data_IF_594760366321
#
_entry.id   IF_594760366321
#
_cell.length_a   1.000
_cell.length_b   1.000
_cell.length_c   1.000
_cell.angle_alpha   90.00
_cell.angle_beta   90.00
_cell.angle_gamma   90.00
#
_symmetry.space_group_name_H-M   'P 1'
#
loop_
_entity.id
_entity.type
_entity.pdbx_description
1 polymer ?
#
# COMPACT_ATOMS: atom_id res chain seq x y z
N UNK A 1 -23.17 -43.15 48.50
CA UNK A 1 -22.25 -41.86 47.97
C UNK A 1 -20.74 -42.28 47.36
N UNK A 2 -20.98 -41.42 45.99
CA UNK A 2 -19.56 -41.56 45.32
C UNK A 2 -19.53 -40.29 43.94
N UNK A 3 -19.48 -39.66 44.02
CA UNK A 3 -19.21 -38.30 43.41
C UNK A 3 -18.35 -38.60 42.54
N UNK A 4 -17.91 -38.65 41.26
CA UNK A 4 -17.05 -38.61 40.57
C UNK A 4 -17.10 -37.54 39.40
N UNK A 5 -16.23 -36.86 39.84
CA UNK A 5 -16.24 -35.15 39.17
C UNK A 5 -16.21 -35.07 37.69
N UNK A 6 -16.68 -34.89 36.97
CA UNK A 6 -16.44 -34.66 35.48
C UNK A 6 -15.58 -32.92 35.88
N UNK A 7 -13.87 -32.87 34.95
CA UNK A 7 -13.51 -32.47 34.79
C UNK A 7 -13.33 -31.80 33.42
N UNK A 8 -14.18 -30.56 33.71
CA UNK A 8 -14.25 -29.29 32.37
C UNK A 8 -12.91 -28.99 31.79
N UNK A 9 -12.67 -29.32 30.82
CA UNK A 9 -10.98 -28.46 30.10
C UNK A 9 -11.77 -27.32 29.43
N UNK A 10 -11.58 -26.12 30.08
CA UNK A 10 -11.85 -24.73 29.47
C UNK A 10 -10.70 -25.20 28.67
N UNK A 11 -10.80 -24.97 27.50
CA UNK A 11 -9.70 -24.11 26.55
C UNK A 11 -9.22 -23.17 26.29
N UNK A 12 -8.67 -22.41 26.88
CA UNK A 12 -8.65 -20.75 26.97
C UNK A 12 -8.61 -20.02 25.48
N UNK A 13 -9.01 -19.29 24.95
CA UNK A 13 -8.67 -18.64 23.46
C UNK A 13 -7.90 -17.34 23.95
N UNK A 14 -6.51 -18.18 23.40
CA UNK A 14 -5.27 -16.82 23.48
C UNK A 14 -6.00 -16.37 22.29
N UNK A 15 -6.76 -15.13 22.48
CA UNK A 15 -6.80 -13.67 21.44
C UNK A 15 -4.88 -13.79 21.05
N UNK A 16 -4.16 -14.41 19.75
CA UNK A 16 -2.81 -13.95 19.12
C UNK A 16 -3.18 -12.24 18.74
N UNK A 17 -2.18 -11.59 19.19
CA UNK A 17 -2.00 -10.43 18.99
C UNK A 17 -2.34 -10.60 17.30
N UNK A 18 -3.19 -9.54 17.14
CA UNK A 18 -3.13 -8.80 15.52
C UNK A 18 -2.21 -8.06 15.37
N UNK A 19 -1.36 -8.96 14.64
CA UNK A 19 -0.38 -8.33 13.65
C UNK A 19 -0.64 -6.79 12.86
N UNK A 20 0.17 -5.84 13.58
CA UNK A 20 -0.37 -4.75 13.35
C UNK A 20 -0.38 -4.23 11.83
N UNK A 21 -1.43 -4.03 11.56
CA UNK A 21 -2.24 -3.58 9.80
C UNK A 21 -1.56 -2.17 9.93
N UNK A 22 -0.12 -2.37 8.84
CA UNK A 22 0.66 -1.62 8.86
C UNK A 22 0.26 0.23 8.59
N UNK A 23 -0.54 0.15 7.83
CA UNK A 23 -1.39 1.07 7.54
C UNK A 23 -3.01 1.46 7.72
N UNK A 24 -3.34 -0.06 8.50
CA UNK A 24 -4.62 -0.04 9.08
C UNK A 24 -5.65 0.23 7.62
N UNK A 25 -5.50 -0.15 7.02
CA UNK A 25 -6.22 -0.51 5.45
C UNK A 25 -6.72 -1.56 5.06
N UNK A 26 -8.03 -1.88 4.59
CA UNK A 26 -8.63 -2.99 3.97
C UNK A 26 -7.47 -3.55 2.43
N UNK A 27 -6.66 -4.24 2.66
CA UNK A 27 -6.09 -4.96 1.70
C UNK A 27 -6.49 -4.99 0.45
N UNK A 28 -7.89 -5.90 1.15
CA UNK A 28 -8.65 -6.55 -0.28
C UNK A 28 -9.51 -5.36 -0.92
N UNK A 29 -9.83 -4.62 -0.68
CA UNK A 29 -9.79 -3.19 -1.21
C UNK A 29 -9.09 -2.63 -1.94
N UNK A 30 -7.74 -2.50 -0.88
CA UNK A 30 -6.62 -1.90 -1.95
C UNK A 30 -6.46 -2.74 -3.39
N UNK A 31 -6.08 -4.14 -3.15
CA UNK A 31 -6.07 -4.95 -4.63
C UNK A 31 -7.10 -5.04 -5.33
N UNK A 32 -8.10 -4.50 -4.83
CA UNK A 32 -8.91 -4.73 -6.09
C UNK A 32 -9.10 -2.87 -6.68
N UNK A 33 -8.82 -2.12 -5.88
CA UNK A 33 -8.45 -0.60 -6.69
C UNK A 33 -7.07 -0.79 -7.41
N UNK A 34 -6.56 -1.84 -7.19
CA UNK A 34 -4.86 -1.54 -7.68
C UNK A 34 -5.07 -2.29 -9.36
N UNK A 35 -5.99 -3.73 -9.01
CA UNK A 35 -6.59 -4.18 -10.64
C UNK A 35 -7.64 -3.34 -11.57
N UNK A 36 -7.97 -2.85 -10.93
CA UNK A 36 -8.67 -1.77 -11.68
C UNK A 36 -7.92 -0.77 -12.39
N UNK A 37 -7.00 -0.18 -11.54
CA UNK A 37 -5.97 0.46 -12.48
C UNK A 37 -4.85 0.00 -13.00
N UNK A 38 -4.80 -1.32 -12.84
CA UNK A 38 -3.62 -2.06 -13.56
C UNK A 38 -3.76 -2.39 -15.44
N UNK A 39 -5.70 -2.83 -15.32
CA UNK A 39 -6.20 -2.51 -16.83
C UNK A 39 -6.20 -1.89 -17.42
N UNK A 40 -6.06 -0.57 -16.79
CA UNK A 40 -5.99 0.74 -17.76
C UNK A 40 -4.90 1.22 -18.34
N UNK A 41 -3.25 1.15 -17.15
CA UNK A 41 -2.19 1.27 -17.01
C UNK A 41 -1.38 -0.10 -17.22
N UNK A 42 -1.26 -0.96 -17.69
CA UNK A 42 -0.76 -2.03 -18.01
C UNK A 42 0.92 -2.29 -18.30
N UNK A 43 1.49 -1.10 -18.70
CA UNK A 43 2.38 -0.59 -19.06
C UNK A 43 3.42 0.57 -17.92
N UNK A 44 2.61 0.94 -16.77
CA UNK A 44 2.96 1.67 -16.07
C UNK A 44 4.06 0.86 -15.07
N UNK A 45 5.22 0.95 -14.99
CA UNK A 45 6.03 0.62 -13.77
C UNK A 45 5.93 1.20 -12.21
N UNK A 46 6.34 0.44 -11.43
CA UNK A 46 6.89 1.43 -10.12
C UNK A 46 8.22 1.97 -10.58
N UNK A 47 8.15 3.39 -10.07
CA UNK A 47 8.98 4.08 -9.45
C UNK A 47 10.51 3.59 -9.07
N UNK A 48 10.08 2.80 -7.58
CA UNK A 48 10.84 1.94 -6.80
C UNK A 48 11.63 1.09 -7.42
N UNK A 49 12.80 1.23 -7.66
CA UNK A 49 13.55 0.15 -7.84
C UNK A 49 14.12 -0.38 -6.67
N UNK A 50 14.40 -1.82 -6.73
CA UNK A 50 14.42 -3.20 -5.39
C UNK A 50 15.92 -3.69 -5.57
N UNK A 51 15.99 -3.07 -7.24
CA UNK A 51 17.71 -3.59 -6.92
C UNK A 51 18.85 -3.36 -6.20
N UNK A 52 18.87 -1.74 -5.68
CA UNK A 52 19.53 -0.87 -5.11
C UNK A 52 19.26 -0.13 -4.32
N UNK A 53 18.25 -0.21 -3.33
CA UNK A 53 17.65 1.19 -2.22
C UNK A 53 18.64 1.92 -1.86
N UNK A 54 18.51 3.00 -2.32
CA UNK A 54 19.57 4.30 -2.02
C UNK A 54 19.04 4.90 -0.12
N UNK A 55 18.18 4.76 -0.21
CA UNK A 55 17.53 5.70 1.20
C UNK A 55 16.15 4.27 1.97
N UNK A 56 16.23 4.97 3.30
CA UNK A 56 15.32 4.30 4.13
C UNK A 56 13.92 4.03 3.68
N UNK A 57 13.26 4.59 2.89
CA UNK A 57 11.68 4.75 2.21
C UNK A 57 11.78 3.23 1.02
N UNK A 58 12.74 3.37 0.34
CA UNK A 58 12.71 2.59 -0.61
C UNK A 58 13.26 1.06 -0.24
N UNK A 59 13.67 1.26 0.80
CA UNK A 59 14.59 -0.09 1.58
C UNK A 59 13.24 -0.80 1.96
N UNK A 60 12.25 -0.11 2.77
CA UNK A 60 10.93 -0.66 3.67
C UNK A 60 10.09 -0.89 2.52
N UNK A 61 10.05 -0.17 1.42
CA UNK A 61 8.96 -0.38 0.07
C UNK A 61 9.18 -1.68 -0.14
N UNK A 62 10.49 -1.72 -0.58
CA UNK A 62 11.63 -3.04 -1.02
C UNK A 62 11.06 -4.16 -0.25
N UNK A 63 11.46 -4.29 0.96
CA UNK A 63 11.28 -4.72 2.29
C UNK A 63 10.26 -5.67 1.99
N UNK A 64 8.76 -4.89 2.06
CA UNK A 64 7.44 -4.73 1.65
C UNK A 64 7.10 -6.16 0.77
N UNK A 65 8.06 -5.60 -0.44
CA UNK A 65 7.45 -6.76 -1.75
C UNK A 65 7.80 -7.84 -1.46
N UNK A 66 9.00 -7.98 -0.60
CA UNK A 66 9.07 -9.66 -0.22
C UNK A 66 8.19 -10.42 0.40
N UNK A 67 7.68 -9.92 1.71
CA UNK A 67 7.18 -10.36 2.92
C UNK A 67 5.70 -10.96 2.37
N UNK A 68 5.04 -11.87 2.87
CA UNK A 68 3.93 -12.12 2.68
C UNK A 68 2.84 -11.12 2.74
N UNK A 69 2.85 -10.05 3.91
CA UNK A 69 2.05 -8.88 3.56
C UNK A 69 2.59 -7.81 2.80
N UNK A 70 2.44 -7.57 1.71
CA UNK A 70 2.45 -6.71 0.87
C UNK A 70 2.12 -5.43 0.57
N UNK A 71 1.31 -5.48 1.89
CA UNK A 71 0.24 -3.96 1.85
C UNK A 71 1.37 -2.53 1.08
N UNK A 72 2.44 -2.33 1.77
CA UNK A 72 2.74 -1.10 1.74
C UNK A 72 3.50 -1.02 0.56
N UNK A 73 4.08 -2.15 -0.22
CA UNK A 73 4.39 -1.94 -1.35
C UNK A 73 2.59 -1.91 -2.55
N UNK A 74 2.10 -2.66 -2.46
CA UNK A 74 0.98 -2.24 -3.22
C UNK A 74 0.11 -1.13 -2.83
N UNK A 75 0.49 -0.07 -1.80
CA UNK A 75 0.10 1.43 -1.79
C UNK A 75 0.95 1.98 -2.45
N UNK A 76 2.12 1.91 -2.70
CA UNK A 76 3.01 2.56 -3.58
C UNK A 76 2.81 1.75 -4.90
N UNK A 77 2.68 1.03 -5.55
CA UNK A 77 2.01 0.77 -7.09
C UNK A 77 1.08 1.37 -7.26
N UNK A 78 -0.20 1.47 -6.42
CA UNK A 78 -1.60 1.98 -6.75
C UNK A 78 -1.03 3.60 -6.87
N UNK A 79 -0.30 4.44 -5.99
CA UNK A 79 -0.34 5.53 -6.16
C UNK A 79 0.86 5.84 -7.26
N UNK A 80 1.28 5.26 -8.10
CA UNK A 80 2.15 5.19 -9.35
C UNK A 80 1.01 5.46 -10.31
N UNK A 81 -0.26 4.41 -10.19
CA UNK A 81 -1.21 4.60 -11.34
C UNK A 81 -2.06 5.36 -10.91
N UNK A 82 -2.61 5.80 -9.70
CA UNK A 82 -3.44 6.97 -9.27
C UNK A 82 -2.43 8.70 -9.86
N UNK A 83 -1.35 8.54 -9.33
CA UNK A 83 -0.71 9.82 -10.10
C UNK A 83 -1.14 9.92 -11.92
N UNK A 84 -0.45 8.59 -12.61
CA UNK A 84 -0.44 8.50 -14.28
C UNK A 84 -2.30 9.10 -14.23
N UNK A 85 -2.83 8.67 -13.60
CA UNK A 85 -4.63 9.05 -13.86
C UNK A 85 -4.98 10.07 -13.73
N UNK A 86 -3.92 10.76 -12.65
CA UNK A 86 -4.45 12.19 -12.49
C UNK A 86 -3.94 13.21 -13.62
N UNK A 87 -2.56 12.81 -13.85
CA UNK A 87 -2.07 13.84 -15.03
C UNK A 87 -2.93 13.56 -16.47
N UNK A 88 -3.64 12.44 -16.78
CA UNK A 88 -3.94 12.36 -17.94
C UNK A 88 -5.40 13.24 -17.64
N UNK A 89 -6.27 12.88 -16.48
CA UNK A 89 -7.13 14.25 -16.48
C UNK A 89 -6.86 15.39 -16.11
N UNK A 90 -6.11 15.98 -15.77
CA UNK A 90 -5.76 17.00 -15.85
C UNK A 90 -5.43 17.55 -16.92
N UNK A 91 -4.45 16.91 -18.11
CA UNK A 91 -4.17 17.26 -19.03
C UNK A 91 -5.05 17.03 -20.27
N UNK A 92 -5.80 15.76 -20.34
CA UNK A 92 -6.84 15.79 -21.08
C UNK A 92 -6.03 14.52 -22.33
N UNK A 93 -4.63 13.92 -21.93
CA UNK A 93 -4.10 13.70 -22.82
C UNK A 93 -3.74 12.07 -22.27
N UNK A 94 -3.33 11.33 -23.12
CA UNK A 94 -3.13 10.01 -22.46
C UNK A 94 -1.15 9.92 -22.64
N UNK A 95 -0.81 9.15 -21.48
CA UNK A 95 0.83 9.35 -21.74
C UNK A 95 1.15 8.59 -21.84
N UNK A 96 2.45 8.44 -22.56
CA UNK A 96 3.75 7.58 -22.35
C UNK A 96 3.74 6.30 -21.23
N UNK A 97 2.87 5.19 -20.91
CA UNK A 97 3.03 4.48 -19.94
C UNK A 97 3.88 3.32 -20.03
N UNK A 98 5.47 3.21 -20.81
CA UNK A 98 6.53 3.19 -20.69
C UNK A 98 7.18 4.25 -20.11
N UNK A 99 7.49 5.75 -20.08
CA UNK A 99 8.04 6.63 -19.41
C UNK A 99 6.99 7.86 -18.78
N UNK A 100 6.07 7.45 -18.11
CA UNK A 100 5.05 7.89 -17.17
C UNK A 100 5.99 9.40 -16.86
N UNK A 101 4.72 10.13 -16.38
CA UNK A 101 5.58 12.00 -15.78
C UNK A 101 5.52 11.26 -14.20
N UNK A 102 6.95 12.07 -13.38
CA UNK A 102 6.61 11.44 -12.22
C UNK A 102 6.76 12.50 -11.38
N UNK A 103 6.20 12.34 -10.29
CA UNK A 103 5.78 13.53 -9.23
C UNK A 103 7.03 13.68 -8.62
N UNK A 104 8.20 14.63 -8.96
CA UNK A 104 9.43 15.01 -8.36
C UNK A 104 9.27 15.58 -6.64
N UNK A 105 8.02 15.97 -6.26
CA UNK A 105 8.13 16.44 -5.05
C UNK A 105 7.37 15.58 -4.28
N UNK A 106 6.11 14.88 -4.64
CA UNK A 106 6.08 13.57 -4.21
C UNK A 106 7.02 12.68 -3.70
N UNK A 107 7.81 12.18 -4.97
CA UNK A 107 8.91 11.81 -4.38
C UNK A 107 9.77 11.80 -3.41
N UNK A 108 10.31 13.32 -3.73
CA UNK A 108 10.92 14.18 -2.30
C UNK A 108 10.76 13.60 -0.78
N UNK A 109 8.94 13.76 -1.24
CA UNK A 109 8.85 13.61 0.21
C UNK A 109 8.54 12.21 0.82
N UNK A 110 8.16 11.18 -0.26
CA UNK A 110 8.19 9.76 0.36
C UNK A 110 10.01 9.05 0.49
N UNK A 111 10.77 9.83 0.24
CA UNK A 111 12.18 9.30 0.05
C UNK A 111 12.76 9.96 1.33
N UNK A 112 11.99 10.86 1.79
CA UNK A 112 12.63 11.72 3.21
C UNK A 112 11.77 10.27 4.31
N UNK A 113 11.01 9.89 3.90
CA UNK A 113 10.72 8.83 4.95
C UNK A 113 11.39 8.01 5.89
N UNK A 114 11.21 7.92 6.99
CA UNK A 114 12.32 6.65 8.35
C UNK A 114 11.13 5.72 8.31
N UNK A 115 10.42 5.67 8.46
CA UNK A 115 9.33 4.83 8.56
C UNK A 115 8.04 4.09 7.95
N UNK A 116 7.52 3.06 8.51
CA UNK A 116 6.12 2.85 7.96
C UNK A 116 5.10 3.59 8.24
N UNK A 117 4.88 4.26 9.39
CA UNK A 117 3.93 4.80 9.78
C UNK A 117 3.67 6.34 8.59
N UNK A 118 5.00 6.73 8.64
CA UNK A 118 5.33 7.77 7.56
C UNK A 118 4.86 7.47 6.01
N UNK A 119 5.19 6.42 5.67
CA UNK A 119 5.38 6.19 4.19
C UNK A 119 3.64 5.65 4.42
N UNK A 120 2.93 5.06 5.24
CA UNK A 120 1.38 5.02 5.07
C UNK A 120 0.85 6.71 4.84
N UNK A 121 1.16 7.24 5.59
CA UNK A 121 0.30 9.08 5.86
C UNK A 121 0.84 9.54 4.49
N UNK A 122 2.39 9.65 3.74
CA UNK A 122 2.52 10.28 2.75
C UNK A 122 1.83 9.38 1.31
N UNK A 123 1.56 8.10 1.20
CA UNK A 123 1.03 7.57 0.18
C UNK A 123 -0.24 7.46 0.24
N UNK A 124 -0.81 7.42 1.49
CA UNK A 124 -2.47 7.67 1.21
C UNK A 124 -2.74 9.11 1.04
N UNK A 125 -2.21 10.21 1.73
CA UNK A 125 -2.15 11.32 1.20
C UNK A 125 -2.13 11.72 -0.20
N UNK A 126 -1.35 11.18 -0.70
CA UNK A 126 -0.74 11.56 -2.26
C UNK A 126 -1.73 10.67 -3.27
N UNK A 127 -2.84 9.08 -3.24
CA UNK A 127 -2.98 8.33 -3.66
C UNK A 127 -4.66 9.07 -3.66
N UNK A 128 -4.73 9.57 -2.51
CA UNK A 128 -6.04 10.25 -2.23
C UNK A 128 -6.32 11.35 -3.35
N UNK A 129 -5.17 12.27 -3.47
CA UNK A 129 -5.31 13.67 -3.85
C UNK A 129 -5.21 13.22 -5.33
N UNK A 130 -4.58 12.47 -5.78
CA UNK A 130 -4.47 12.06 -7.11
C UNK A 130 -6.05 11.42 -7.83
N UNK A 131 -6.76 10.88 -6.87
CA UNK A 131 -8.03 10.43 -6.86
C UNK A 131 -8.94 11.14 -6.85
N UNK A 132 -8.77 12.45 -6.65
CA UNK A 132 -9.64 13.65 -6.59
C UNK A 132 -10.14 13.62 -4.79
N UNK A 133 -9.74 13.49 -4.52
CA UNK A 133 -9.86 13.55 -2.86
C UNK A 133 -10.67 11.90 -2.53
N UNK A 134 -11.39 11.12 -3.50
CA UNK A 134 -11.68 10.04 -2.61
C UNK A 134 -10.53 8.80 -2.01
N UNK A 135 -10.63 8.75 -1.04
CA UNK A 135 -9.90 7.21 -0.73
C UNK A 135 -9.97 6.33 -1.08
N UNK A 136 -9.15 5.47 -1.65
CA UNK A 136 -9.14 4.17 -2.22
C UNK A 136 -8.83 3.37 -0.94
N UNK A 137 -8.40 3.92 0.01
CA UNK A 137 -8.36 2.96 1.16
C UNK A 137 -9.61 3.06 2.36
N UNK A 138 -10.58 2.34 2.09
CA UNK A 138 -11.48 2.04 3.26
C UNK A 138 -10.74 1.07 4.45
N UNK A 139 -11.03 2.10 5.62
CA UNK A 139 -10.48 2.04 7.25
C UNK A 139 -11.53 0.33 7.59
#
# INVERSE_FOLDING_TARGET
MRALLSASLILGMTAAPTLAQVCGIDAAALGSRLTELEQSYPLVLSDIGCENPTNPAQQILCDSADQPDRTLWQMGQLDTLAWVYAVENATGREVDQENPPLDQDFIAQRDACTGEACLCEVLIGHTNASLGGTSPYPQ
#
